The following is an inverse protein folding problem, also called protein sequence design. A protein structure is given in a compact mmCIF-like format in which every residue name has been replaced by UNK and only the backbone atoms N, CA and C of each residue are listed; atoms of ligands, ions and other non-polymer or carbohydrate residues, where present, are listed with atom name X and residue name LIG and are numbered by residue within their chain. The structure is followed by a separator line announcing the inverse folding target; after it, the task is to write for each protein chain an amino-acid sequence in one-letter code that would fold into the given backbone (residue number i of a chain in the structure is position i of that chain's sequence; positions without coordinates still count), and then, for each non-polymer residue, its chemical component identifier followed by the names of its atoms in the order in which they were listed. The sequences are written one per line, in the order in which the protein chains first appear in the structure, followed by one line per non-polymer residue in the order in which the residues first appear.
data_IF_391005785958
#
_entry.id   IF_391005785958
#
_cell.length_a   1.000
_cell.length_b   1.000
_cell.length_c   1.000
_cell.angle_alpha   90.00
_cell.angle_beta   90.00
_cell.angle_gamma   90.00
#
_symmetry.space_group_name_H-M   'P 1'
#
loop_
_entity.id
_entity.type
_entity.pdbx_description
1 polymer ?
#
# COMPACT_ATOMS: atom_id res chain seq x y z
N UNK A 1 -4.50 -7.90 -20.14
CA UNK A 1 -4.11 -6.74 -18.83
C UNK A 1 -5.46 -6.05 -18.13
N UNK A 2 -5.67 -7.21 -17.20
CA UNK A 2 -7.13 -6.44 -16.27
C UNK A 2 -6.81 -5.58 -15.21
N UNK A 3 -6.83 -4.22 -15.55
CA UNK A 3 -6.57 -3.34 -14.78
C UNK A 3 -7.50 -3.55 -13.48
N UNK A 4 -6.41 -3.42 -12.15
CA UNK A 4 -7.38 -3.47 -11.26
C UNK A 4 -7.41 -2.25 -10.75
N UNK A 5 -9.54 -2.73 -10.32
CA UNK A 5 -10.07 -1.11 -9.76
C UNK A 5 -9.49 -1.53 -7.90
N UNK A 6 -8.90 -1.77 -7.59
CA UNK A 6 -8.36 -2.24 -5.94
C UNK A 6 -6.96 -0.99 -6.34
N UNK A 7 -6.35 -1.61 -6.81
CA UNK A 7 -5.27 -0.62 -6.78
C UNK A 7 -5.62 1.06 -7.57
N UNK A 8 -6.17 0.91 -7.88
CA UNK A 8 -7.08 2.41 -8.49
C UNK A 8 -7.45 3.09 -6.99
N UNK A 9 -8.33 2.46 -6.46
CA UNK A 9 -9.23 3.17 -5.10
C UNK A 9 -8.14 3.19 -4.24
N UNK A 10 -7.09 2.66 -4.19
CA UNK A 10 -6.00 2.30 -2.95
C UNK A 10 -5.32 3.31 -3.32
N UNK A 11 -4.56 3.62 -4.32
CA UNK A 11 -3.92 5.36 -4.96
C UNK A 11 -4.95 6.60 -4.39
N UNK A 12 -5.79 6.52 -5.30
CA UNK A 12 -6.97 7.56 -4.49
C UNK A 12 -7.11 8.10 -3.06
N UNK A 13 -7.27 6.92 -2.55
CA UNK A 13 -7.16 6.86 -0.58
C UNK A 13 -5.83 7.34 0.09
N UNK A 14 -4.65 6.50 -0.66
CA UNK A 14 -3.27 6.92 0.04
C UNK A 14 -3.34 8.53 -0.77
N UNK A 15 -3.22 8.79 -1.48
CA UNK A 15 -3.45 10.31 -2.02
C UNK A 15 -4.31 11.17 -1.06
N UNK A 16 -5.62 11.11 -0.77
CA UNK A 16 -6.44 11.17 0.04
C UNK A 16 -5.82 11.94 1.27
N UNK A 17 -4.57 10.48 2.32
CA UNK A 17 -3.91 11.09 3.35
C UNK A 17 -3.46 11.70 3.11
N UNK A 18 -2.39 12.02 2.00
CA UNK A 18 -1.47 13.28 2.15
C UNK A 18 -1.76 14.50 2.49
N UNK A 19 -3.42 14.68 1.53
CA UNK A 19 -4.10 15.81 2.03
C UNK A 19 -4.47 15.82 3.52
N UNK A 20 -4.91 15.28 3.70
CA UNK A 20 -5.64 15.24 5.41
C UNK A 20 -4.35 15.19 6.18
N UNK A 21 -3.03 14.75 6.31
CA UNK A 21 -1.86 15.12 6.96
C UNK A 21 -1.58 16.63 6.98
N UNK A 22 -1.43 17.01 5.63
CA UNK A 22 -1.33 18.61 5.05
C UNK A 22 -2.23 19.47 6.11
N UNK A 23 -3.45 19.37 6.30
CA UNK A 23 -4.75 19.72 6.44
C UNK A 23 -4.35 20.28 8.13
N UNK A 24 -3.91 18.48 8.48
CA UNK A 24 -4.21 18.70 10.15
C UNK A 24 -2.54 19.38 10.87
N UNK A 25 -1.55 19.52 9.88
CA UNK A 25 -0.50 20.17 9.98
C UNK A 25 -0.94 22.16 10.17
N UNK A 26 -1.75 22.16 8.73
CA UNK A 26 -1.85 24.12 9.18
C UNK A 26 -2.75 24.15 10.42
N UNK A 27 -3.95 23.42 10.69
CA UNK A 27 -4.74 23.29 11.62
C UNK A 27 -3.99 23.61 12.88
N UNK A 28 -2.85 22.84 13.42
CA UNK A 28 -1.77 22.96 14.53
C UNK A 28 -1.09 23.66 14.36
N UNK A 29 -1.10 24.76 12.97
CA UNK A 29 -0.31 26.49 13.55
C UNK A 29 1.37 25.87 12.75
N UNK A 30 1.15 25.33 12.31
CA UNK A 30 2.64 25.13 10.92
C UNK A 30 2.41 25.99 9.92
N UNK A 31 2.51 27.08 10.15
CA UNK A 31 2.70 28.30 9.24
C UNK A 31 3.87 28.20 9.01
N UNK A 32 5.24 28.60 9.65
CA UNK A 32 6.08 28.58 9.55
C UNK A 32 7.18 27.54 9.05
N UNK A 33 7.54 28.03 7.63
CA UNK A 33 7.98 27.01 6.88
C UNK A 33 9.51 26.67 6.97
N UNK A 34 10.06 27.29 8.19
CA UNK A 34 11.46 26.70 8.13
C UNK A 34 11.79 25.89 9.43
N UNK A 35 11.01 25.32 10.66
CA UNK A 35 11.35 24.38 11.65
C UNK A 35 11.71 22.81 11.15
N UNK A 36 12.22 22.54 11.96
CA UNK A 36 12.60 21.28 12.28
C UNK A 36 11.30 20.53 12.19
N UNK A 37 10.12 20.66 12.99
CA UNK A 37 8.92 19.88 12.68
C UNK A 37 8.35 20.38 10.84
N UNK A 38 8.66 21.18 10.96
CA UNK A 38 8.10 21.50 9.43
C UNK A 38 8.96 20.82 7.96
N UNK A 39 9.96 20.38 8.13
CA UNK A 39 10.89 19.64 7.91
C UNK A 39 10.80 18.27 7.69
N UNK A 40 10.79 17.91 8.77
CA UNK A 40 9.79 16.31 8.97
C UNK A 40 8.77 16.24 8.30
N UNK A 41 7.58 17.26 8.67
CA UNK A 41 5.89 16.85 7.87
C UNK A 41 6.39 16.74 6.47
N UNK A 42 7.43 17.40 6.09
CA UNK A 42 7.43 16.98 4.38
C UNK A 42 8.47 16.19 3.80
N UNK A 43 9.36 15.74 4.90
CA UNK A 43 9.66 14.18 4.54
C UNK A 43 8.78 13.43 4.37
N UNK A 44 7.98 13.45 5.60
CA UNK A 44 6.64 12.46 5.76
C UNK A 44 5.70 12.28 4.23
N UNK A 45 5.48 13.78 4.37
CA UNK A 45 4.73 13.82 2.51
C UNK A 45 4.90 13.11 1.88
N UNK A 46 6.38 13.16 1.51
CA UNK A 46 7.09 12.91 0.23
C UNK A 46 7.25 11.45 -0.12
N UNK A 47 7.67 10.98 1.42
CA UNK A 47 7.23 9.48 1.55
C UNK A 47 6.00 8.96 1.33
N UNK A 48 4.67 9.38 1.46
CA UNK A 48 3.49 9.20 1.36
C UNK A 48 3.55 9.51 -0.05
N UNK A 49 3.62 10.71 -0.82
CA UNK A 49 3.65 10.64 -2.33
C UNK A 49 4.10 9.44 -2.99
N UNK A 50 5.62 9.06 -2.46
CA UNK A 50 6.45 8.36 -3.39
C UNK A 50 5.86 7.04 -3.04
N UNK A 51 4.92 6.71 -1.91
CA UNK A 51 4.03 5.37 -2.06
C UNK A 51 2.67 5.29 -2.94
N UNK A 52 2.48 6.51 -3.27
CA UNK A 52 1.44 6.64 -4.30
C UNK A 52 1.86 6.54 -5.24
N UNK A 53 2.69 7.14 -5.42
CA UNK A 53 3.22 6.90 -6.90
C UNK A 53 3.17 5.39 -7.26
N UNK A 54 4.25 4.46 -5.81
CA UNK A 54 4.16 3.28 -6.15
C UNK A 54 3.15 2.42 -6.92
N UNK A 55 2.10 2.61 -5.95
CA UNK A 55 0.86 2.20 -6.27
C UNK A 55 0.45 2.27 -8.25
N UNK A 56 0.62 3.64 -8.18
CA UNK A 56 0.25 4.29 -9.40
C UNK A 56 0.83 3.53 -10.45
N UNK A 57 1.95 3.11 -10.19
CA UNK A 57 2.88 2.37 -11.20
C UNK A 57 2.54 0.90 -11.60
N UNK A 58 2.01 0.24 -10.22
CA UNK A 58 1.43 -1.16 -10.19
C UNK A 58 -0.01 -1.14 -11.02
N UNK A 59 -0.70 -0.21 -10.56
CA UNK A 59 -1.90 0.07 -11.76
C UNK A 59 -1.68 -0.14 -13.08
N UNK A 60 -0.78 0.79 -13.23
CA UNK A 60 -0.20 1.39 -15.20
C UNK A 60 0.56 -0.09 -15.61
N UNK A 61 1.34 -0.74 -14.63
CA UNK A 61 2.35 -1.48 -15.51
C UNK A 61 2.31 -2.93 -15.04
N UNK A 62 1.42 -3.51 -15.41
CA UNK A 62 1.67 -5.14 -15.07
C UNK A 62 2.55 -5.84 -14.64
N UNK A 63 4.09 -6.04 -15.38
CA UNK A 63 4.73 -6.45 -15.25
C UNK A 63 5.83 -6.05 -13.80
N UNK A 64 4.98 -4.35 -13.84
CA UNK A 64 5.88 -3.83 -12.08
C UNK A 64 5.04 -4.52 -11.48
N UNK A 65 3.69 -4.94 -11.20
CA UNK A 65 3.08 -5.49 -10.40
C UNK A 65 3.77 -6.49 -9.45
N UNK A 66 4.31 -7.82 -9.72
CA UNK A 66 4.92 -8.33 -9.37
C UNK A 66 5.86 -8.26 -8.66
N UNK A 67 7.01 -7.11 -8.94
CA UNK A 67 7.96 -6.70 -7.91
C UNK A 67 8.02 -5.41 -7.29
N UNK A 68 6.67 -5.00 -7.08
CA UNK A 68 6.27 -3.55 -6.50
C UNK A 68 5.17 -4.30 -5.20
N UNK A 69 4.80 -5.46 -5.50
CA UNK A 69 3.51 -5.98 -4.51
C UNK A 69 4.17 -6.19 -3.09
N UNK A 70 5.52 -6.69 -2.83
CA UNK A 70 5.98 -6.88 -1.62
C UNK A 70 6.18 -5.50 -1.08
N UNK A 71 7.34 -4.85 -1.62
CA UNK A 71 7.71 -3.09 -1.72
C UNK A 71 6.34 -2.14 -1.17
N UNK A 72 5.33 -2.43 -1.91
CA UNK A 72 3.94 -1.60 -0.90
C UNK A 72 3.58 -2.15 -0.02
N UNK A 73 3.44 -3.55 0.33
CA UNK A 73 3.33 -4.12 1.18
C UNK A 73 3.26 -3.86 2.85
N UNK A 74 5.01 -3.75 2.47
CA UNK A 74 5.42 -3.29 3.63
C UNK A 74 5.77 -1.89 3.85
N UNK A 75 5.66 -1.24 3.01
CA UNK A 75 5.31 -0.11 2.99
C UNK A 75 3.93 0.51 3.17
N UNK A 76 2.68 0.09 3.07
CA UNK A 76 1.68 0.44 3.54
C UNK A 76 1.38 -0.33 5.17
N UNK A 77 2.30 -1.50 5.69
CA UNK A 77 2.06 -1.70 7.18
C UNK A 77 2.94 -0.83 7.91
N UNK A 78 4.28 -0.34 7.32
CA UNK A 78 5.45 0.87 8.00
C UNK A 78 4.15 1.97 8.47
N UNK A 79 3.63 2.69 7.07
CA UNK A 79 3.27 4.13 7.07
C UNK A 79 2.70 4.49 8.06
N UNK A 80 1.29 3.22 9.20
CA UNK A 80 0.58 4.26 9.93
C UNK A 80 1.37 4.61 11.21
N UNK A 81 2.71 3.63 11.59
CA UNK A 81 3.49 3.93 12.47
C UNK A 81 3.97 4.88 12.25
N UNK A 82 4.76 5.39 10.79
CA UNK A 82 5.56 6.82 10.84
C UNK A 82 4.36 8.18 10.75
N UNK A 83 3.17 7.72 10.52
CA UNK A 83 2.46 8.66 10.66
C UNK A 83 1.66 8.86 12.28
N UNK A 84 1.76 7.84 13.07
CA UNK A 84 1.69 8.35 14.39
C UNK A 84 2.77 8.86 14.96
N UNK A 85 4.08 8.37 14.82
CA UNK A 85 5.24 9.05 15.29
C UNK A 85 5.45 10.42 15.02
N UNK A 86 5.43 10.83 13.75
CA UNK A 86 5.27 12.26 13.23
C UNK A 86 4.07 13.00 13.87
N UNK A 87 3.02 12.46 14.18
CA UNK A 87 1.93 13.45 15.14
C UNK A 87 2.40 13.04 16.52
N UNK A 88 2.95 12.23 16.98
CA UNK A 88 3.52 12.34 18.24
C UNK A 88 4.30 13.71 18.73
N UNK A 89 5.99 12.94 18.04
CA UNK A 89 6.69 14.32 17.75
C UNK A 89 6.62 15.57 17.52
N UNK A 90 5.06 15.42 16.95
CA UNK A 90 4.45 17.47 16.73
C UNK A 90 3.86 17.42 18.24
N UNK A 91 2.68 16.96 18.73
CA UNK A 91 1.95 17.01 19.31
C UNK A 91 2.38 17.43 21.11
N UNK A 92 3.94 16.56 20.94
CA UNK A 92 4.47 16.64 22.08
C UNK A 92 5.58 18.40 22.01
N UNK A 93 5.74 18.75 21.01
CA UNK A 93 5.84 19.90 20.78
C UNK A 93 5.44 21.36 21.43
N UNK A 94 4.23 21.29 21.38
CA UNK A 94 2.92 22.31 21.21
C UNK A 94 2.93 22.80 22.55
N UNK A 95 3.54 23.14 23.13
CA UNK A 95 3.53 23.23 24.84
C UNK A 95 2.15 24.15 25.21
N UNK A 96 1.25 23.90 24.96
CA UNK A 96 0.08 24.70 25.74
C UNK A 96 -1.13 25.38 24.82
N UNK A 97 -2.22 24.40 25.01
CA UNK A 97 -3.38 24.29 24.97
C UNK A 97 -4.46 23.38 25.05
N UNK A 98 -4.54 22.77 26.13
CA UNK A 98 -4.93 21.45 26.32
C UNK A 98 -6.46 21.84 26.87
N UNK A 99 -7.39 21.37 26.01
CA UNK A 99 -8.09 19.85 25.75
C UNK A 99 -8.42 19.69 24.23
N UNK A 100 -9.25 21.19 23.37
CA UNK A 100 -9.39 21.40 22.24
C UNK A 100 -8.50 20.55 21.25
N UNK A 101 -7.36 20.52 21.32
CA UNK A 101 -6.05 20.43 20.32
C UNK A 101 -5.81 18.82 20.36
N UNK A 102 -6.06 18.51 21.68
CA UNK A 102 -6.15 16.81 22.03
C UNK A 102 -7.02 16.24 21.31
N UNK A 103 -8.20 16.13 21.28
CA UNK A 103 -9.57 16.08 20.52
C UNK A 103 -9.29 15.92 19.17
N UNK A 104 -8.86 17.20 18.41
CA UNK A 104 -8.79 17.11 17.10
C UNK A 104 -7.68 16.34 16.90
N UNK A 105 -6.64 16.28 17.23
CA UNK A 105 -5.73 15.31 16.46
C UNK A 105 -5.47 13.84 17.19
N UNK A 106 -6.46 13.54 18.09
CA UNK A 106 -7.35 12.25 18.17
C UNK A 106 -7.92 11.57 17.24
N UNK A 107 -9.00 12.52 16.69
CA UNK A 107 -9.53 12.49 15.42
C UNK A 107 -8.99 12.23 14.51
N UNK A 108 -7.94 13.06 13.83
CA UNK A 108 -6.82 13.03 13.13
C UNK A 108 -5.75 11.85 13.38
N UNK A 109 -5.87 11.06 14.16
CA UNK A 109 -5.05 10.16 14.00
C UNK A 109 -5.77 8.57 13.85
N UNK A 110 -7.24 8.81 14.29
CA UNK A 110 -7.79 7.67 13.76
C UNK A 110 -8.40 7.81 12.74
N UNK A 111 -8.77 8.96 12.36
CA UNK A 111 -8.30 8.70 10.64
C UNK A 111 -7.50 8.67 9.78
N UNK A 112 -6.36 9.04 10.15
CA UNK A 112 -5.58 8.50 9.57
C UNK A 112 -5.10 6.48 9.32
N UNK A 113 -4.93 6.19 10.62
CA UNK A 113 -5.08 4.77 10.92
C UNK A 113 -6.13 4.37 9.93
N UNK A 114 -7.26 4.29 9.99
CA UNK A 114 -8.31 4.31 9.44
C UNK A 114 -8.35 3.78 7.72
N UNK A 115 -7.14 5.25 7.43
CA UNK A 115 -6.91 5.36 5.45
C UNK A 115 -5.86 4.45 5.59
N UNK A 116 -5.17 4.24 6.25
CA UNK A 116 -4.06 3.13 5.90
C UNK A 116 -4.47 2.03 6.20
N UNK A 117 -5.22 1.58 6.98
CA UNK A 117 -5.89 0.00 7.27
C UNK A 117 -6.86 -0.31 5.61
N UNK A 118 -7.38 0.81 5.20
CA UNK A 118 -8.18 0.79 4.16
C UNK A 118 -6.49 0.51 2.92
N UNK A 119 -6.40 1.18 2.66
CA UNK A 119 -5.23 0.78 1.98
C UNK A 119 -4.53 -0.21 1.88
N UNK A 120 -4.39 -1.06 3.14
CA UNK A 120 -3.43 -2.24 3.10
C UNK A 120 -4.40 -2.87 2.54
N UNK A 121 -5.85 -3.07 3.17
CA UNK A 121 -7.00 -4.24 2.89
C UNK A 121 -7.23 -4.53 1.33
N UNK A 122 -7.05 -3.00 0.61
CA UNK A 122 -7.08 -3.09 -0.76
C UNK A 122 -5.91 -3.49 -1.18
N UNK A 123 -4.72 -3.69 -0.91
CA UNK A 123 -3.52 -4.06 -1.57
C UNK A 123 -3.53 -5.50 -1.47
N UNK A 124 -3.96 -5.93 -0.24
CA UNK A 124 -4.24 -7.41 -0.04
C UNK A 124 -5.08 -8.13 -0.47
N UNK A 125 -6.30 -7.54 -0.90
CA UNK A 125 -7.61 -8.47 -1.83
C UNK A 125 -6.87 -7.99 -2.67
N UNK A 126 -6.38 -7.02 -3.59
CA UNK A 126 -5.67 -6.88 -5.01
C UNK A 126 -4.50 -8.64 -5.32
N UNK A 127 -3.65 -8.50 -4.49
CA UNK A 127 -2.39 -9.44 -3.96
C UNK A 127 -3.09 -11.16 -3.93
N UNK A 128 -4.27 -11.17 -3.03
CA UNK A 128 -4.96 -12.98 -3.35
C UNK A 128 -5.35 -13.12 -4.55
N UNK A 129 -6.13 -11.73 -4.89
CA UNK A 129 -7.20 -11.94 -6.40
C UNK A 129 -5.79 -12.01 -7.72
N UNK A 130 -4.84 -11.52 -7.39
CA UNK A 130 -4.00 -11.75 -8.10
C UNK A 130 -3.26 -13.50 -8.21
N UNK A 131 -3.13 -14.03 -7.04
CA UNK A 131 -2.29 -15.35 -6.78
C UNK A 131 -3.77 -16.45 -7.23
N UNK A 132 -5.12 -15.92 -6.80
CA UNK A 132 -6.24 -16.80 -7.54
C UNK A 132 -5.86 -17.13 -9.04
N UNK A 133 -5.78 -16.66 -10.25
CA UNK A 133 -5.58 -16.93 -10.91
C UNK A 133 -4.34 -18.08 -11.88
N UNK A 134 -3.58 -17.84 -11.02
CA UNK A 134 -2.42 -19.05 -10.91
C UNK A 134 -2.23 -20.10 -10.85
N UNK A 135 -2.94 -20.29 -9.35
CA UNK A 135 -3.68 -21.32 -8.64
C UNK A 135 -4.73 -21.95 -9.34
N UNK A 136 -5.99 -21.32 -10.14
CA UNK A 136 -6.63 -22.44 -10.97
C UNK A 136 -6.01 -22.82 -12.02
N UNK A 137 -4.83 -21.84 -12.85
CA UNK A 137 -3.84 -22.56 -13.42
C UNK A 137 -3.23 -23.90 -13.56
N UNK A 138 -2.71 -24.20 -12.38
CA UNK A 138 -1.97 -25.13 -11.71
C UNK A 138 -3.21 -26.26 -11.17
N UNK A 139 -4.26 -25.71 -10.99
CA UNK A 139 -5.35 -26.97 -10.94
C UNK A 139 -6.27 -27.39 -11.78
N UNK A 140 -5.96 -27.00 -13.28
CA UNK A 140 -7.00 -27.26 -14.34
C UNK A 140 -6.24 -28.55 -14.91
N UNK A 141 -7.41 -29.91 -14.43
CA UNK A 141 -7.05 -31.05 -14.88
C UNK A 141 -6.56 -31.32 -16.83
N UNK A 142 -7.03 -30.49 -17.13
CA UNK A 142 -6.47 -30.82 -19.37
C UNK A 142 -5.08 -30.33 -19.08
N UNK A 143 -4.00 -29.46 -18.07
CA UNK A 143 -2.63 -29.59 -18.21
C UNK A 143 -2.31 -30.54 -17.58
N UNK A 144 -3.09 -31.03 -16.77
CA UNK A 144 -2.23 -32.33 -16.07
C UNK A 144 -2.19 -33.52 -16.62
N UNK A 145 -3.27 -33.71 -17.70
CA UNK A 145 -3.87 -34.51 -18.95
C UNK A 145 -2.96 -34.63 -19.72
N UNK A 146 -1.87 -33.54 -20.27
CA UNK A 146 -0.96 -33.46 -21.14
C UNK A 146 0.28 -33.75 -20.88
N UNK A 147 0.48 -33.35 -19.57
CA UNK A 147 2.03 -33.61 -18.57
C UNK A 147 1.95 -35.39 -18.50
N UNK A 148 0.81 -36.03 -17.88
CA UNK A 148 0.94 -37.06 -18.11
C UNK A 148 1.28 -37.56 -19.53
N UNK A 149 0.42 -37.79 -20.26
CA UNK A 149 0.50 -37.78 -21.98
C UNK A 149 1.37 -38.28 -22.42
N UNK A 150 2.26 -36.70 -22.24
CA UNK A 150 4.30 -36.33 -22.61
C UNK A 150 4.73 -37.24 -22.05
N UNK A 151 4.55 -37.31 -20.77
CA UNK A 151 5.71 -38.55 -19.71
C UNK A 151 5.31 -40.30 -20.63
N UNK A 152 3.89 -40.37 -20.90
CA UNK A 152 4.14 -41.70 -21.04
C UNK A 152 4.15 -41.85 -22.60
N UNK A 153 4.29 -40.80 -23.72
CA UNK A 153 4.67 -41.03 -25.06
C UNK A 153 6.41 -40.89 -25.19
N UNK A 154 6.91 -40.86 -23.72
CA UNK A 154 8.65 -40.45 -24.18
C UNK A 154 8.79 -41.82 -23.69
N UNK A 155 8.32 -42.68 -22.54
CA UNK A 155 8.43 -43.86 -22.48
C UNK A 155 8.41 -44.79 -23.22
N UNK A 156 7.49 -44.90 -23.71
CA UNK A 156 6.97 -45.73 -25.13
C UNK A 156 8.05 -46.05 -26.10
N UNK A 157 8.79 -44.90 -26.63
CA UNK A 157 9.75 -44.35 -27.31
C UNK A 157 10.94 -44.86 -27.12
N UNK A 158 11.34 -45.70 -25.71
CA UNK A 158 12.63 -45.74 -25.34
C UNK A 158 12.41 -47.36 -24.56
N UNK A 159 11.66 -48.21 -25.22
CA UNK A 159 11.48 -49.59 -24.66
C UNK A 159 11.04 -50.74 -25.79
N UNK A 160 11.59 -49.84 -27.26
CA UNK A 160 11.41 -50.98 -28.34
C UNK A 160 12.79 -50.35 -28.91
N UNK A 161 13.60 -51.00 -28.70
CA UNK A 161 14.62 -51.59 -29.23
C UNK A 161 15.45 -52.69 -29.29
#
# INVERSE_FOLDING_TARGET
MQRSLFLLIAAIVAFLRIFIIGIVAILFGMSDYGGVTSALLRIFQLYNLLFVYIVLIQYIKAGAREYLRKPSLIVACVSPILSVLALLTYIRNIGGSFPVDMAKAATSMITLILLDIVVLGLLVIDALKFKLPEAKKAENPENMEKTEIMDKTHKDQHEVS
#
